data_IF_210872168465
#
_entry.id   IF_210872168465
#
_cell.length_a   1.000
_cell.length_b   1.000
_cell.length_c   1.000
_cell.angle_alpha   90.00
_cell.angle_beta   90.00
_cell.angle_gamma   90.00
#
_symmetry.space_group_name_H-M   'P 1'
#
loop_
_entity.id
_entity.type
_entity.pdbx_description
1 polymer ?
#
# COMPACT_ATOMS: atom_id res chain seq x y z
N UNK A 1 -20.70 -3.38 -3.33
CA UNK A 1 -19.98 -3.56 -1.69
C UNK A 1 -18.94 -2.27 -2.09
N UNK A 2 -19.03 -1.51 -0.71
CA UNK A 2 -17.96 -0.20 -0.77
C UNK A 2 -17.33 -0.44 0.20
N UNK A 3 -16.05 -0.91 0.26
CA UNK A 3 -14.96 -1.37 1.59
C UNK A 3 -14.10 0.08 1.95
N UNK A 4 -14.55 1.05 1.26
CA UNK A 4 -14.04 2.04 1.94
C UNK A 4 -15.27 2.93 2.56
N UNK A 5 -16.45 2.63 2.21
CA UNK A 5 -17.52 3.25 3.23
C UNK A 5 -17.21 3.45 4.76
N UNK A 6 -18.06 4.41 5.01
CA UNK A 6 -18.46 4.01 6.72
C UNK A 6 -18.88 2.96 7.68
N UNK A 7 -19.96 2.71 6.52
CA UNK A 7 -20.83 1.11 6.87
C UNK A 7 -19.95 -0.24 6.33
N UNK A 8 -19.28 0.04 6.24
CA UNK A 8 -18.90 -1.34 6.02
C UNK A 8 -16.99 -1.50 7.07
N UNK A 9 -17.22 -0.44 7.54
CA UNK A 9 -16.22 -0.65 8.87
C UNK A 9 -16.51 -1.68 9.52
N UNK A 10 -15.87 -2.54 10.20
CA UNK A 10 -16.01 -3.99 11.53
C UNK A 10 -16.26 -4.95 10.10
N UNK A 11 -16.79 -4.86 9.31
CA UNK A 11 -17.32 -6.31 8.20
C UNK A 11 -15.57 -6.78 7.74
N UNK A 12 -14.50 -6.07 7.71
CA UNK A 12 -13.41 -6.70 7.30
C UNK A 12 -12.15 -6.69 8.42
N UNK A 13 -12.60 -6.34 9.45
CA UNK A 13 -11.46 -5.84 10.88
C UNK A 13 -10.81 -7.07 11.49
N UNK A 14 -9.85 -7.06 11.49
CA UNK A 14 -8.74 -8.13 11.67
C UNK A 14 -8.98 -9.51 11.35
N UNK A 15 -9.49 -9.79 9.58
CA UNK A 15 -9.55 -10.62 9.30
C UNK A 15 -8.68 -11.27 8.53
N UNK A 16 -7.89 -11.13 7.62
CA UNK A 16 -6.69 -11.49 7.06
C UNK A 16 -5.31 -11.54 7.49
N UNK A 17 -4.47 -12.47 7.45
CA UNK A 17 -2.52 -12.61 7.49
C UNK A 17 -2.54 -11.49 6.84
N UNK A 18 -2.93 -11.55 5.25
CA UNK A 18 -2.24 -10.49 4.09
C UNK A 18 -3.47 -9.89 3.47
N UNK A 19 -3.10 -8.51 3.03
CA UNK A 19 -3.53 -7.67 2.12
C UNK A 19 -2.64 -7.71 0.87
N UNK A 20 -3.31 -7.61 -0.51
CA UNK A 20 -2.12 -7.68 -1.43
C UNK A 20 -2.56 -6.20 -2.08
N UNK A 21 -2.37 -5.36 -2.52
CA UNK A 21 -2.62 -3.88 -3.69
C UNK A 21 -1.40 -4.11 -4.81
N UNK A 22 -2.33 -4.20 -6.07
CA UNK A 22 -1.69 -4.33 -6.88
C UNK A 22 -1.82 -3.14 -8.08
N UNK A 23 -1.85 -1.94 -7.56
CA UNK A 23 -2.45 -0.30 -8.05
C UNK A 23 -3.44 0.25 -7.41
N UNK A 24 -4.43 -0.31 -6.90
CA UNK A 24 -5.36 0.76 -5.89
C UNK A 24 -5.10 1.73 -5.64
N UNK A 25 -3.43 1.54 -4.80
CA UNK A 25 -3.10 3.28 -4.62
C UNK A 25 -2.79 3.74 -5.19
N UNK A 26 -2.09 3.40 -6.53
CA UNK A 26 -1.95 4.58 -7.99
C UNK A 26 -2.88 4.59 -8.69
N UNK A 27 -4.34 3.84 -8.35
CA UNK A 27 -5.35 4.51 -9.27
C UNK A 27 -5.83 5.77 -8.35
N UNK A 28 -6.16 5.23 -7.15
CA UNK A 28 -6.88 6.54 -6.20
C UNK A 28 -5.99 7.79 -5.95
N UNK A 29 -4.46 7.49 -6.00
CA UNK A 29 -3.59 8.28 -5.90
C UNK A 29 -3.79 9.73 -7.05
N UNK A 30 -4.78 9.49 -8.46
CA UNK A 30 -4.97 10.15 -9.42
C UNK A 30 -6.09 10.79 -9.67
N UNK A 31 -6.69 10.63 -8.29
CA UNK A 31 -8.10 11.11 -7.98
C UNK A 31 -8.21 12.92 -7.73
N UNK A 32 -9.49 13.41 -8.13
CA UNK A 32 -9.64 14.84 -7.65
C UNK A 32 -9.30 14.61 -6.41
N UNK A 33 -10.06 13.70 -5.60
CA UNK A 33 -10.56 14.26 -3.85
C UNK A 33 -9.36 12.87 -3.24
N UNK A 34 -8.13 13.42 -3.85
CA UNK A 34 -6.72 12.01 -3.30
C UNK A 34 -6.79 11.90 -1.80
N UNK A 35 -6.30 13.30 -0.94
CA UNK A 35 -5.85 13.01 0.21
C UNK A 35 -7.01 12.08 1.28
N UNK A 36 -8.34 12.32 0.77
CA UNK A 36 -9.50 11.80 1.53
C UNK A 36 -9.37 10.08 1.50
N UNK A 37 -9.41 9.99 -0.08
CA UNK A 37 -9.15 8.62 -0.43
C UNK A 37 -8.37 7.82 0.03
N UNK A 38 -7.45 8.48 -0.07
CA UNK A 38 -5.79 7.28 0.41
C UNK A 38 -5.85 7.22 1.79
N UNK A 39 -6.30 8.38 2.71
CA UNK A 39 -6.76 8.30 3.75
C UNK A 39 -7.69 7.22 4.79
N UNK A 40 -8.63 7.16 3.89
CA UNK A 40 -10.16 6.17 4.03
C UNK A 40 -9.26 4.50 3.34
N UNK A 41 -8.45 4.60 2.34
CA UNK A 41 -7.98 3.46 1.86
C UNK A 41 -6.83 3.16 2.77
N UNK A 42 -5.81 3.80 3.30
CA UNK A 42 -4.78 3.09 4.39
C UNK A 42 -5.55 2.97 5.66
N UNK A 43 -6.68 3.16 6.30
CA UNK A 43 -7.41 3.26 7.45
C UNK A 43 -7.85 1.72 6.98
N UNK A 44 -8.52 1.62 6.20
CA UNK A 44 -9.15 -0.13 5.52
C UNK A 44 -8.09 -0.95 5.53
N UNK A 45 -6.99 -1.09 4.59
CA UNK A 45 -5.48 -1.68 4.95
C UNK A 45 -5.30 -2.31 6.45
N UNK A 46 -5.53 -1.16 7.38
CA UNK A 46 -4.74 -1.30 8.58
C UNK A 46 -5.81 -1.91 9.65
N UNK A 47 -7.11 -1.83 9.13
CA UNK A 47 -8.50 -2.39 9.49
C UNK A 47 -8.14 -3.96 9.74
N UNK A 48 -8.28 -4.14 8.12
CA UNK A 48 -8.47 -5.48 7.57
C UNK A 48 -7.77 -6.40 8.02
N UNK A 49 -6.11 -6.20 8.05
CA UNK A 49 -5.46 -6.97 8.59
C UNK A 49 -5.08 -7.42 10.46
N UNK A 50 -4.97 -8.74 10.66
CA UNK A 50 -4.78 -9.22 11.71
C UNK A 50 -3.75 -8.51 12.48
N UNK A 51 -3.10 -8.69 13.76
CA UNK A 51 -1.89 -8.21 14.32
C UNK A 51 -0.76 -9.30 13.79
N UNK A 52 0.23 -8.38 13.38
CA UNK A 52 1.32 -9.32 12.63
C UNK A 52 1.03 -9.53 11.35
N UNK A 53 -0.27 -9.42 10.82
CA UNK A 53 -0.29 -9.54 8.76
C UNK A 53 0.54 -8.86 8.74
N UNK A 54 0.31 -8.76 6.98
CA UNK A 54 1.31 -8.05 5.95
C UNK A 54 0.59 -7.61 4.95
N UNK A 55 0.86 -6.28 4.93
CA UNK A 55 0.55 -5.78 3.78
C UNK A 55 1.38 -5.40 2.20
N UNK A 56 1.04 -6.44 1.32
CA UNK A 56 1.86 -6.18 0.24
C UNK A 56 1.32 -5.49 -1.09
N UNK A 57 2.20 -4.40 -1.64
CA UNK A 57 1.73 -3.36 -2.33
C UNK A 57 2.92 -3.18 -3.65
N UNK A 58 2.10 -3.51 -4.90
CA UNK A 58 2.99 -3.38 -5.91
C UNK A 58 2.38 -2.08 -6.52
N UNK A 59 3.28 -0.94 -6.92
CA UNK A 59 3.06 0.14 -7.68
C UNK A 59 4.12 0.80 -8.55
N UNK A 60 3.81 1.59 -9.98
CA UNK A 60 4.17 1.71 -10.78
C UNK A 60 4.11 3.54 -10.93
N UNK A 61 3.68 3.97 -9.91
CA UNK A 61 4.07 5.60 -9.86
C UNK A 61 4.69 6.12 -8.73
N UNK A 62 5.04 4.95 -7.45
CA UNK A 62 5.86 5.56 -6.62
C UNK A 62 6.59 4.77 -6.10
N UNK A 63 7.76 5.52 -5.39
CA UNK A 63 9.38 4.78 -5.46
C UNK A 63 8.86 3.89 -3.70
N UNK A 64 10.07 3.17 -3.28
CA UNK A 64 9.46 2.88 -2.24
C UNK A 64 9.54 3.30 -0.96
N UNK A 65 10.49 4.60 -1.16
CA UNK A 65 10.83 5.72 -0.13
C UNK A 65 9.36 6.17 0.19
N UNK A 66 9.05 6.85 -1.22
CA UNK A 66 7.42 7.42 -1.27
C UNK A 66 6.61 6.67 -0.43
N UNK A 67 5.95 5.34 -0.72
CA UNK A 67 5.53 4.19 0.17
C UNK A 67 5.71 4.15 1.50
N UNK A 68 6.86 4.05 2.18
CA UNK A 68 7.69 4.43 3.02
C UNK A 68 6.44 5.17 3.89
N UNK A 69 6.74 6.42 3.36
CA UNK A 69 6.38 8.24 3.75
C UNK A 69 4.69 7.94 3.84
N UNK A 70 4.45 7.28 2.77
CA UNK A 70 2.45 7.01 2.64
C UNK A 70 2.01 6.26 4.04
N UNK A 71 2.99 5.01 4.06
CA UNK A 71 2.35 3.96 5.19
C UNK A 71 3.13 3.48 6.76
N UNK A 72 3.58 4.18 6.74
CA UNK A 72 4.60 4.65 8.13
C UNK A 72 3.63 5.39 8.70
N UNK A 73 3.71 6.66 8.10
CA UNK A 73 3.28 7.53 8.58
C UNK A 73 1.83 7.67 9.01
N UNK A 74 2.25 7.92 10.51
CA UNK A 74 0.76 8.39 11.82
C UNK A 74 0.29 6.33 11.43
N UNK A 75 0.24 5.59 11.07
CA UNK A 75 -0.42 4.06 11.16
C UNK A 75 0.33 3.42 11.62
N UNK A 76 -0.48 1.82 12.19
CA UNK A 76 0.64 1.07 12.19
C UNK A 76 1.07 -0.17 11.63
N UNK A 77 1.67 0.42 10.41
CA UNK A 77 2.72 -0.64 9.59
C UNK A 77 3.72 -0.22 9.65
N UNK A 78 4.87 -1.69 9.48
CA UNK A 78 6.06 -0.89 9.48
C UNK A 78 6.81 -1.46 8.21
N UNK A 79 7.48 -0.67 7.52
CA UNK A 79 8.36 -1.67 6.40
C UNK A 79 8.99 -2.77 6.81
N UNK A 80 8.76 -3.77 6.17
CA UNK A 80 9.18 -5.59 6.72
C UNK A 80 10.15 -5.58 5.57
N UNK A 81 10.01 -5.59 3.97
CA UNK A 81 11.17 -5.52 2.94
C UNK A 81 10.75 -5.92 1.74
N UNK A 82 11.36 -5.49 0.78
CA UNK A 82 11.76 -4.94 -0.50
C UNK A 82 11.11 -5.88 -1.14
N UNK A 83 10.84 -6.17 -2.53
CA UNK A 83 10.27 -7.34 -3.58
C UNK A 83 11.21 -6.77 -4.49
N UNK A 84 11.48 -7.91 -4.77
CA UNK A 84 12.83 -7.37 -5.96
C UNK A 84 12.12 -7.51 -7.37
N UNK A 85 12.47 -6.21 -8.11
CA UNK A 85 12.16 -6.28 -9.30
C UNK A 85 12.93 -6.99 -10.42
N UNK A 86 11.71 -7.78 -11.06
CA UNK A 86 12.51 -8.96 -11.98
C UNK A 86 12.55 -7.78 -12.96
N UNK A 87 12.19 -6.64 -13.53
CA UNK A 87 12.76 -6.26 -14.79
C UNK A 87 12.70 -4.36 -13.98
N UNK A 88 14.25 -4.47 -14.71
CA UNK A 88 14.88 -3.12 -14.25
C UNK A 88 15.40 -2.69 -16.10
N UNK A 89 15.09 -1.31 -16.06
CA UNK A 89 15.19 -0.28 -17.49
C UNK A 89 16.44 0.40 -16.89
N UNK A 90 17.64 0.32 -17.32
CA UNK A 90 18.37 1.73 -17.24
C UNK A 90 19.02 2.33 -18.31
N UNK A 91 18.72 3.66 -18.04
CA UNK A 91 18.38 5.07 -18.83
C UNK A 91 19.71 6.07 -17.96
N UNK A 92 20.99 6.11 -19.24
CA UNK A 92 21.80 7.28 -18.65
C UNK A 92 22.96 7.00 -17.51
N UNK A 93 22.63 5.55 -17.25
CA UNK A 93 23.63 4.82 -15.73
C UNK A 93 22.31 4.64 -14.76
N UNK A 94 21.14 5.34 -14.65
CA UNK A 94 20.81 5.02 -13.69
C UNK A 94 19.55 3.91 -13.77
N UNK A 95 18.93 3.26 -13.34
CA UNK A 95 18.27 1.64 -13.10
C UNK A 95 16.92 2.39 -12.45
N UNK A 96 16.17 2.33 -13.82
CA UNK A 96 15.02 2.39 -13.23
C UNK A 96 14.06 1.35 -12.92
N UNK A 97 12.81 0.73 -12.29
CA UNK A 97 11.98 -0.64 -12.44
C UNK A 97 10.66 -0.02 -12.96
N UNK A 98 10.31 -1.46 -13.22
CA UNK A 98 9.03 -1.01 -13.69
C UNK A 98 7.87 -0.75 -12.76
N UNK A 99 8.05 -1.57 -11.82
CA UNK A 99 6.98 -1.42 -10.56
C UNK A 99 7.90 -1.12 -9.22
N UNK A 100 7.73 -0.63 -8.31
CA UNK A 100 8.55 -1.04 -7.17
C UNK A 100 7.51 -2.13 -6.19
N UNK A 101 7.99 -2.97 -5.65
CA UNK A 101 7.21 -3.94 -4.34
C UNK A 101 7.69 -3.87 -3.01
N UNK A 102 6.70 -3.24 -1.97
CA UNK A 102 7.13 -3.35 -1.00
C UNK A 102 5.99 -4.10 0.15
N UNK A 103 6.52 -5.12 1.06
CA UNK A 103 6.00 -5.34 2.27
C UNK A 103 5.97 -4.96 3.54
N UNK A 104 5.00 -4.40 3.87
CA UNK A 104 4.76 -3.77 5.38
C UNK A 104 4.42 -4.87 6.34
N UNK A 105 4.44 -4.56 7.51
CA UNK A 105 4.09 -5.62 9.03
C UNK A 105 2.85 -4.59 9.79
N UNK A 106 1.40 -5.17 10.01
CA UNK A 106 0.96 -4.45 11.08
C UNK A 106 1.96 -4.65 12.18
N UNK A 107 2.38 -3.73 13.17
CA UNK A 107 2.29 -3.81 14.33
C UNK A 107 1.36 -4.42 15.50
#
# INVERSE_FOLDING_TARGET
>A
MDVLSPSSRGFLANQYDVVLDKGTWDAMSLSNDREDRLTAYRGAVVEALCSSGLFVIFSCNFTREELCKFFEAGSSLAFHCEIPATHAITFGGRQGVTSTGVVFKKL
#
